data_IF_969608245414
#
_entry.id   IF_969608245414
#
_cell.length_a   1.000
_cell.length_b   1.000
_cell.length_c   1.000
_cell.angle_alpha   90.00
_cell.angle_beta   90.00
_cell.angle_gamma   90.00
#
_symmetry.space_group_name_H-M   'P 1'
#
loop_
_entity.id
_entity.type
_entity.pdbx_description
1 polymer ?
#
# COMPACT_ATOMS: atom_id res chain seq x y z
N UNK A 1 -1.81 11.49 -7.72
CA UNK A 1 -0.74 11.24 -8.50
C UNK A 1 -0.31 12.81 -9.39
N UNK A 2 1.10 12.86 -10.22
CA UNK A 2 1.57 14.26 -10.62
C UNK A 2 0.93 13.91 -11.95
N UNK A 3 0.41 12.82 -13.04
CA UNK A 3 -0.04 11.97 -14.28
C UNK A 3 -1.56 12.31 -14.46
N UNK A 4 -2.54 12.67 -12.57
CA UNK A 4 -4.01 12.72 -12.77
C UNK A 4 -4.20 11.26 -12.39
N UNK A 5 -3.55 10.68 -12.21
CA UNK A 5 -4.06 9.23 -11.47
C UNK A 5 -4.64 9.20 -10.36
N UNK A 6 -5.45 8.41 -9.81
CA UNK A 6 -5.35 7.95 -8.43
C UNK A 6 -5.40 6.73 -8.36
N UNK A 7 -4.45 6.59 -7.26
CA UNK A 7 -4.24 4.89 -7.02
C UNK A 7 -4.66 4.63 -5.47
N UNK A 8 -5.36 4.16 -5.59
CA UNK A 8 -5.60 3.29 -3.54
C UNK A 8 -4.66 1.90 -2.82
N UNK A 9 -4.19 2.72 -1.93
CA UNK A 9 -3.47 1.11 -1.00
C UNK A 9 -4.40 1.28 -0.24
N UNK A 10 -4.30 -0.21 -0.24
CA UNK A 10 -4.91 -0.56 0.88
C UNK A 10 -4.41 -2.07 1.39
N UNK A 11 -4.21 -2.03 2.82
CA UNK A 11 -3.78 -2.75 4.07
C UNK A 11 -4.71 -3.82 4.43
N UNK A 12 -3.85 -4.81 4.84
CA UNK A 12 -4.48 -5.98 5.91
C UNK A 12 -3.63 -6.30 7.21
N UNK A 13 -4.35 -6.01 8.39
CA UNK A 13 -3.16 -6.64 9.33
C UNK A 13 -3.78 -8.10 9.12
N UNK A 14 -2.16 -9.08 8.92
CA UNK A 14 -2.66 -10.54 8.49
C UNK A 14 -3.19 -11.49 10.20
N UNK A 15 -1.98 -11.38 11.29
CA UNK A 15 -1.76 -11.33 12.42
C UNK A 15 -1.27 -10.10 13.27
N UNK A 16 -1.06 -10.72 14.64
CA UNK A 16 -0.60 -9.78 15.60
C UNK A 16 -0.08 -10.88 16.54
N UNK A 17 1.35 -10.61 17.04
CA UNK A 17 1.85 -11.16 18.14
C UNK A 17 2.29 -10.73 19.03
N UNK A 18 1.92 -11.21 20.45
CA UNK A 18 2.63 -10.10 21.61
C UNK A 18 4.28 -11.17 21.91
N UNK A 19 5.22 -10.32 21.46
CA UNK A 19 6.46 -10.20 22.12
C UNK A 19 7.54 -10.02 22.68
N UNK A 20 6.55 -9.28 23.71
CA UNK A 20 7.35 -8.88 24.96
C UNK A 20 7.13 -7.79 25.84
N UNK A 21 7.83 -7.25 26.24
CA UNK A 21 8.25 -5.97 27.03
C UNK A 21 7.98 -4.82 26.15
N UNK A 22 7.18 -3.99 26.05
CA UNK A 22 7.33 -2.56 25.90
C UNK A 22 6.59 -1.24 27.07
N UNK A 23 6.95 -0.05 27.05
CA UNK A 23 6.43 0.64 28.43
C UNK A 23 5.18 1.17 27.80
N UNK A 24 4.58 1.09 26.38
CA UNK A 24 3.22 1.66 26.21
C UNK A 24 2.22 0.62 26.27
N UNK A 25 1.75 -0.03 27.54
CA UNK A 25 0.88 -0.88 28.25
C UNK A 25 1.56 -2.20 28.89
N UNK A 26 2.73 -2.67 28.78
CA UNK A 26 3.68 -3.56 29.63
C UNK A 26 3.45 -4.61 28.35
N UNK A 27 3.52 -4.64 26.94
CA UNK A 27 3.20 -5.64 26.39
C UNK A 27 3.60 -4.74 24.67
N UNK A 28 4.67 -5.35 23.86
CA UNK A 28 5.16 -4.66 22.48
C UNK A 28 4.64 -6.12 21.53
N UNK A 29 3.83 -5.70 20.43
CA UNK A 29 3.44 -6.39 19.70
C UNK A 29 4.11 -6.51 17.81
N UNK A 30 4.52 -7.65 17.60
CA UNK A 30 4.80 -7.71 16.37
C UNK A 30 3.68 -7.79 15.11
N UNK A 31 3.41 -7.06 14.04
CA UNK A 31 1.93 -6.54 13.51
C UNK A 31 2.59 -7.42 12.02
N UNK A 32 2.25 -8.86 11.58
CA UNK A 32 2.72 -9.02 9.90
C UNK A 32 1.03 -8.28 9.37
N UNK A 33 1.47 -7.51 8.38
CA UNK A 33 0.69 -6.61 7.82
C UNK A 33 1.08 -7.02 6.17
N UNK A 34 -0.06 -7.33 5.42
CA UNK A 34 0.05 -6.97 3.62
C UNK A 34 -0.91 -5.68 3.22
N UNK A 35 -0.32 -5.85 1.92
CA UNK A 35 -0.79 -4.16 1.29
C UNK A 35 -0.86 -4.70 0.15
N UNK A 36 -1.91 -4.06 -1.18
CA UNK A 36 -1.88 -4.16 -2.73
C UNK A 36 -2.05 -2.89 -3.07
N UNK A 37 -1.92 -2.31 -3.78
CA UNK A 37 -2.37 -1.20 -4.60
C UNK A 37 -2.94 -1.59 -5.90
N UNK A 38 -4.50 -0.84 -6.37
CA UNK A 38 -5.01 -0.61 -7.16
C UNK A 38 -5.12 0.57 -8.17
N UNK A 39 -5.15 0.41 -9.10
CA UNK A 39 -5.33 1.79 -9.53
C UNK A 39 -7.06 2.54 -10.22
N UNK A 40 -7.57 3.28 -8.93
CA UNK A 40 -8.84 3.52 -8.86
C UNK A 40 -9.68 4.09 -10.18
N UNK A 41 -8.70 5.15 -10.88
CA UNK A 41 -8.88 5.59 -11.53
C UNK A 41 -7.59 6.55 -12.70
N UNK A 42 -7.79 6.80 -13.93
CA UNK A 42 -6.94 7.53 -14.80
C UNK A 42 -7.52 8.27 -16.15
N UNK A 43 -7.11 9.65 -15.80
CA UNK A 43 -7.75 10.18 -17.02
C UNK A 43 -7.52 9.26 -18.40
N UNK A 44 -8.55 9.71 -19.06
CA UNK A 44 -8.41 9.34 -20.87
C UNK A 44 -7.69 9.55 -21.56
N UNK A 45 -6.47 10.46 -21.47
CA UNK A 45 -5.45 10.55 -22.23
C UNK A 45 -4.60 9.74 -21.72
N UNK A 46 -4.47 8.72 -20.26
CA UNK A 46 -3.54 8.07 -20.07
C UNK A 46 -3.83 6.30 -20.48
N UNK A 47 -5.02 6.29 -20.70
CA UNK A 47 -5.99 4.85 -21.21
C UNK A 47 -5.61 5.06 -22.74
N UNK A 48 -6.19 5.78 -23.48
CA UNK A 48 -5.53 5.86 -25.29
C UNK A 48 -4.20 6.24 -25.08
N UNK A 49 -3.37 6.65 -24.10
CA UNK A 49 -1.69 6.28 -24.76
C UNK A 49 -1.25 4.95 -24.46
N UNK A 50 -1.99 3.78 -23.90
CA UNK A 50 -1.60 2.66 -23.32
C UNK A 50 -2.46 1.77 -24.04
N UNK A 51 -3.94 2.13 -25.02
CA UNK A 51 -4.79 1.10 -25.63
C UNK A 51 -4.24 -0.12 -26.11
N UNK A 52 -2.74 0.09 -26.90
CA UNK A 52 -2.90 -0.63 -27.74
C UNK A 52 -1.42 -1.40 -27.08
N UNK A 53 -0.63 -1.29 -26.41
CA UNK A 53 0.30 -1.53 -25.56
C UNK A 53 0.36 -2.82 -25.75
N UNK A 54 1.49 -3.66 -25.37
CA UNK A 54 1.65 -4.99 -25.04
C UNK A 54 1.25 -5.05 -23.23
N UNK A 55 0.59 -6.24 -23.12
CA UNK A 55 0.50 -6.51 -21.71
C UNK A 55 1.51 -6.73 -20.93
N UNK A 56 1.58 -6.32 -20.06
CA UNK A 56 2.83 -6.14 -18.79
C UNK A 56 3.20 -7.56 -18.63
N UNK A 57 4.81 -8.42 -18.54
CA UNK A 57 4.90 -9.76 -18.85
C UNK A 57 5.10 -9.58 -17.07
N UNK A 58 3.65 -10.49 -16.70
CA UNK A 58 3.91 -10.62 -15.01
C UNK A 58 4.94 -11.54 -14.29
N UNK A 59 5.90 -11.95 -15.19
CA UNK A 59 6.84 -12.81 -14.17
C UNK A 59 8.22 -12.01 -13.94
N UNK A 60 8.87 -10.46 -14.68
CA UNK A 60 9.87 -9.94 -14.35
C UNK A 60 9.53 -8.56 -14.59
N UNK A 61 9.75 -7.69 -13.71
CA UNK A 61 9.96 -5.96 -13.69
C UNK A 61 10.26 -5.81 -15.08
N UNK A 62 10.21 -5.00 -16.52
CA UNK A 62 10.59 -4.55 -17.12
C UNK A 62 12.02 -3.43 -16.85
N UNK A 63 12.90 -3.74 -17.66
CA UNK A 63 14.37 -2.50 -17.02
C UNK A 63 14.05 -1.54 -17.64
N UNK A 64 13.16 -1.25 -18.38
CA UNK A 64 13.04 0.03 -19.25
C UNK A 64 11.44 0.70 -18.94
N UNK A 65 11.43 1.97 -19.25
CA UNK A 65 10.05 2.57 -19.63
C UNK A 65 9.24 3.04 -18.06
N UNK A 66 10.05 2.89 -17.48
CA UNK A 66 10.02 3.46 -15.98
C UNK A 66 9.83 5.41 -15.95
N UNK A 67 8.98 5.90 -15.46
CA UNK A 67 8.96 7.60 -15.19
C UNK A 67 8.64 7.54 -13.21
N UNK A 68 9.37 7.94 -13.01
CA UNK A 68 8.69 8.38 -11.61
C UNK A 68 7.83 9.53 -11.74
N UNK A 69 6.64 9.48 -10.38
CA UNK A 69 5.54 10.31 -10.31
C UNK A 69 5.85 10.91 -8.66
N UNK A 70 5.31 12.08 -9.11
CA UNK A 70 4.97 12.83 -7.71
C UNK A 70 3.56 11.96 -6.85
N UNK A 71 4.34 11.83 -6.02
CA UNK A 71 2.31 11.48 -5.40
C UNK A 71 2.46 13.31 -4.23
N UNK A 72 1.17 13.87 -5.57
CA UNK A 72 0.73 15.13 -5.31
C UNK A 72 0.03 15.47 -3.71
N UNK A 73 -0.63 14.47 -3.45
CA UNK A 73 -1.62 14.07 -2.27
C UNK A 73 -1.96 13.02 -1.67
N UNK A 74 -2.37 12.20 -0.45
CA UNK A 74 -2.27 11.15 0.08
C UNK A 74 -3.46 11.12 1.10
N UNK A 75 -3.96 10.49 1.46
CA UNK A 75 -5.04 9.63 3.03
C UNK A 75 -4.13 8.47 2.96
N UNK A 76 -3.60 8.25 4.04
CA UNK A 76 -2.97 7.19 3.99
C UNK A 76 -3.93 5.82 4.19
N UNK A 77 -3.24 4.67 4.38
CA UNK A 77 -4.02 3.54 4.79
C UNK A 77 -4.50 2.76 5.63
N UNK A 78 -5.44 2.52 6.36
CA UNK A 78 -5.15 2.73 7.88
C UNK A 78 -6.14 0.98 8.32
N UNK A 79 -5.81 0.45 8.83
CA UNK A 79 -6.32 -0.82 9.69
C UNK A 79 -6.10 -0.95 10.90
N UNK A 80 -7.56 -1.57 11.67
CA UNK A 80 -7.30 -1.36 13.41
C UNK A 80 -7.73 -3.05 13.55
N UNK A 81 -7.10 -3.74 14.31
CA UNK A 81 -7.14 -5.29 15.26
C UNK A 81 -7.46 -5.09 16.45
N UNK A 82 -8.53 -5.80 16.89
CA UNK A 82 -8.09 -5.74 18.70
C UNK A 82 -7.70 -7.39 18.57
N UNK A 83 -6.72 -7.41 20.15
CA UNK A 83 -6.00 -8.48 20.20
C UNK A 83 -5.90 -8.76 21.79
N UNK A 84 -6.21 -10.04 22.05
CA UNK A 84 -5.50 -10.41 23.56
C UNK A 84 -4.26 -10.61 23.64
N UNK A 85 -3.98 -10.13 25.31
CA UNK A 85 -2.58 -10.07 25.68
C UNK A 85 -2.45 -10.62 26.79
N UNK A 86 -1.56 -10.84 27.51
CA UNK A 86 -1.10 -11.00 29.13
C UNK A 86 -1.27 -9.86 29.51
N UNK A 87 -1.57 -8.64 29.27
CA UNK A 87 -2.11 -7.59 30.15
C UNK A 87 -3.53 -7.19 29.75
N UNK A 88 -4.50 -7.89 29.36
CA UNK A 88 -5.55 -7.47 29.07
C UNK A 88 -5.67 -7.26 27.00
N UNK A 89 -6.60 -6.82 27.08
CA UNK A 89 -7.49 -6.33 25.24
C UNK A 89 -6.35 -4.90 24.81
N UNK A 90 -6.26 -5.11 23.61
CA UNK A 90 -5.29 -3.69 22.99
C UNK A 90 -5.86 -3.31 21.84
N UNK A 91 -6.30 -2.57 21.26
CA UNK A 91 -6.50 -1.86 19.87
C UNK A 91 -5.01 -1.85 18.91
N UNK A 92 -4.51 -2.44 18.16
CA UNK A 92 -3.15 -2.26 17.05
C UNK A 92 -3.53 -1.54 15.84
N UNK A 93 -3.23 -0.45 15.62
CA UNK A 93 -3.39 0.61 14.60
C UNK A 93 -2.01 0.54 13.48
N UNK A 94 -2.38 -0.03 12.36
CA UNK A 94 -1.50 0.41 11.21
C UNK A 94 -1.82 1.12 10.10
N UNK A 95 -1.23 2.07 10.06
CA UNK A 95 -1.06 2.81 9.25
C UNK A 95 0.23 3.39 7.87
N UNK A 96 -0.30 2.67 7.11
CA UNK A 96 0.13 2.98 5.82
C UNK A 96 0.48 3.92 4.59
N UNK A 97 1.77 3.89 4.14
CA UNK A 97 2.02 5.59 3.55
C UNK A 97 2.59 5.08 2.27
N UNK A 98 2.62 5.19 1.03
CA UNK A 98 2.88 5.21 -0.22
C UNK A 98 4.15 6.40 -0.17
N UNK A 99 5.35 6.15 -0.69
CA UNK A 99 6.72 6.82 -0.52
C UNK A 99 7.57 7.40 -1.72
N UNK A 100 6.80 5.68 -2.19
CA UNK A 100 7.53 6.15 -4.47
C UNK A 100 6.67 5.82 -5.20
N UNK A 101 6.29 6.41 -6.18
CA UNK A 101 5.43 5.83 -7.71
C UNK A 101 6.37 5.92 -8.53
N UNK A 102 6.55 4.71 -9.40
CA UNK A 102 6.98 4.78 -10.89
C UNK A 102 5.63 4.47 -11.76
N UNK A 103 5.75 4.59 -12.77
CA UNK A 103 4.49 4.69 -13.93
C UNK A 103 5.51 3.78 -15.17
N UNK A 104 4.45 2.69 -15.77
CA UNK A 104 4.97 2.42 -17.09
C UNK A 104 3.86 2.57 -17.99
N UNK A 105 4.08 3.50 -19.26
CA UNK A 105 3.82 3.76 -20.11
C UNK A 105 3.75 2.59 -21.34
N UNK A 106 4.82 2.00 -21.78
CA UNK A 106 5.08 0.66 -22.56
C UNK A 106 4.62 -0.36 -22.66
N UNK A 107 3.56 -0.67 -21.43
CA UNK A 107 3.17 -1.71 -21.43
C UNK A 107 1.39 -1.21 -20.69
N UNK A 108 0.37 -1.83 -20.71
CA UNK A 108 -0.72 -2.06 -20.23
C UNK A 108 -0.84 -3.41 -19.16
N UNK A 109 -2.02 -2.82 -17.96
CA UNK A 109 -2.43 -3.38 -17.20
C UNK A 109 -3.80 -4.35 -18.07
N UNK A 110 -3.71 -5.52 -17.29
CA UNK A 110 -5.41 -6.49 -17.97
C UNK A 110 -6.40 -5.38 -18.07
N UNK A 111 -6.89 -4.48 -16.99
CA UNK A 111 -7.81 -3.38 -17.22
C UNK A 111 -7.29 -2.06 -18.12
N UNK A 112 -6.40 -2.01 -19.20
CA UNK A 112 -6.26 -1.24 -19.75
C UNK A 112 -5.37 -0.12 -19.03
N UNK A 113 -4.70 0.04 -18.15
CA UNK A 113 -4.09 1.08 -17.75
C UNK A 113 -2.44 0.92 -17.80
N UNK A 114 -1.86 2.36 -17.28
CA UNK A 114 -0.42 2.09 -17.05
C UNK A 114 0.02 1.20 -16.01
N UNK A 115 0.72 0.67 -16.09
CA UNK A 115 1.69 -0.36 -15.15
C UNK A 115 2.22 0.87 -14.04
N UNK A 116 1.56 0.77 -12.59
CA UNK A 116 2.03 1.75 -11.50
C UNK A 116 2.48 0.58 -10.89
N UNK A 117 3.88 1.37 -10.25
CA UNK A 117 5.00 0.51 -9.35
C UNK A 117 4.72 1.83 -8.27
N UNK A 118 4.67 0.60 -6.80
CA UNK A 118 4.40 1.45 -5.66
C UNK A 118 4.87 0.88 -4.64
N UNK A 119 5.83 1.74 -3.90
CA UNK A 119 6.49 1.78 -2.97
C UNK A 119 5.90 2.13 -1.90
N UNK A 120 5.84 1.55 -0.36
CA UNK A 120 4.99 2.07 0.60
C UNK A 120 5.88 1.53 1.74
N UNK A 121 5.20 2.20 2.94
CA UNK A 121 5.87 1.71 4.28
C UNK A 121 4.63 1.43 5.78
N UNK A 122 4.70 0.86 6.29
CA UNK A 122 3.74 1.28 7.85
C UNK A 122 4.48 1.46 8.90
N UNK A 123 3.38 1.87 9.88
CA UNK A 123 3.72 2.42 11.37
C UNK A 123 3.01 1.61 12.07
N UNK A 124 3.33 1.01 12.89
CA UNK A 124 2.28 0.13 14.00
C UNK A 124 2.61 0.84 15.43
N UNK A 125 1.12 0.91 15.64
CA UNK A 125 1.07 1.43 17.39
C UNK A 125 -0.46 0.83 17.80
N UNK A 126 0.25 0.81 19.16
CA UNK A 126 -1.15 0.63 19.77
C UNK A 126 -1.42 1.45 21.15
N UNK A 127 -3.27 0.38 21.82
CA UNK A 127 -2.69 1.29 23.15
C UNK A 127 -4.14 -0.11 23.85
N UNK A 128 -3.89 -0.13 25.20
CA UNK A 128 -5.12 -0.41 26.23
C UNK A 128 -6.36 -0.11 25.62
N UNK A 129 -7.24 -1.48 25.48
CA UNK A 129 -8.69 -1.04 24.96
C UNK A 129 -9.06 -1.03 26.73
N UNK A 130 -9.77 -0.19 26.98
CA UNK A 130 -10.75 0.30 28.00
C UNK A 130 -11.68 0.03 28.38
#
# INVERSE_FOLDING_TARGET
MSDGALLRLKILIVDVKEIGFSPFGGVNFYANVTGGVYVESIPDSLRELVKDKPLFPSLELARDGWELLDIVEQKPAEALEVVQSSRGEFVVRVVAEAVMVARNTHYRSPTNEPVYWVHWIYKVSWKPRK
#
